data_IF_190541483385
#
_entry.id   IF_190541483385
#
_cell.length_a   1.000
_cell.length_b   1.000
_cell.length_c   1.000
_cell.angle_alpha   90.00
_cell.angle_beta   90.00
_cell.angle_gamma   90.00
#
_symmetry.space_group_name_H-M   'P 1'
#
loop_
_entity.id
_entity.type
_entity.pdbx_description
1 polymer ?
#
# COMPACT_ATOMS: atom_id res chain seq x y z
N UNK A 1 -7.74 2.34 -3.16
CA UNK A 1 -7.96 3.30 -2.86
C UNK A 1 -7.57 3.63 -1.06
N UNK A 2 -7.35 5.14 -0.86
CA UNK A 2 -7.02 5.07 0.57
C UNK A 2 -7.68 5.67 1.71
N UNK A 3 -7.67 5.87 2.79
CA UNK A 3 -8.69 6.68 3.69
C UNK A 3 -7.69 7.66 4.27
N UNK A 4 -9.05 8.70 4.82
CA UNK A 4 -8.18 9.50 5.64
C UNK A 4 -6.71 10.32 6.61
N UNK A 5 -6.41 9.16 7.02
CA UNK A 5 -5.51 8.62 7.51
C UNK A 5 -4.37 8.15 6.86
N UNK A 6 -4.36 7.78 5.75
CA UNK A 6 -3.29 7.57 4.85
C UNK A 6 -3.19 5.85 4.68
N UNK A 7 -4.13 5.43 5.41
CA UNK A 7 -4.18 3.48 5.55
C UNK A 7 -5.06 3.50 3.96
N UNK A 8 -4.18 2.11 3.43
CA UNK A 8 -4.82 1.72 2.23
C UNK A 8 -6.23 0.90 2.53
N UNK A 9 -7.19 1.40 1.96
CA UNK A 9 -8.35 0.38 2.40
C UNK A 9 -8.40 -0.94 1.08
N UNK A 10 -7.83 -0.93 0.07
CA UNK A 10 -7.62 -2.11 -0.79
C UNK A 10 -7.02 -1.30 -2.23
N UNK A 11 -6.23 -2.28 -2.74
CA UNK A 11 -5.83 -2.11 -4.29
C UNK A 11 -6.55 -3.27 -5.46
N UNK A 12 -6.78 -2.63 -6.91
CA UNK A 12 -7.10 -3.52 -7.65
C UNK A 12 -5.97 -3.18 -8.89
N UNK A 13 -5.12 -4.39 -8.90
CA UNK A 13 -4.39 -4.62 -10.12
C UNK A 13 -5.36 -4.46 -11.60
N UNK A 14 -4.75 -3.60 -12.22
CA UNK A 14 -6.07 -3.80 -13.64
C UNK A 14 -5.45 -3.63 -14.72
N UNK A 15 -4.18 -3.67 -14.35
CA UNK A 15 -3.33 -3.96 -15.55
C UNK A 15 -2.20 -4.51 -15.73
N UNK A 16 -1.07 -5.80 -16.12
CA UNK A 16 -0.32 -5.90 -15.64
C UNK A 16 0.66 -6.35 -17.41
N UNK A 17 1.67 -5.96 -17.37
CA UNK A 17 2.20 -7.24 -18.75
C UNK A 17 3.26 -7.80 -18.76
N UNK A 18 3.52 -8.29 -17.67
CA UNK A 18 4.51 -9.47 -16.99
C UNK A 18 4.87 -10.75 -17.97
N UNK A 19 5.60 -11.54 -18.02
CA UNK A 19 5.63 -13.06 -19.08
C UNK A 19 4.88 -13.53 -18.37
N UNK A 20 3.72 -14.17 -19.30
CA UNK A 20 2.95 -15.20 -18.67
C UNK A 20 3.59 -16.21 -17.91
N UNK A 21 2.75 -15.98 -16.65
CA UNK A 21 3.79 -16.87 -15.25
C UNK A 21 3.54 -16.69 -13.98
N UNK A 22 4.59 -16.54 -13.02
CA UNK A 22 4.04 -16.55 -11.64
C UNK A 22 4.29 -14.87 -11.44
N UNK A 23 4.75 -13.69 -12.19
CA UNK A 23 3.99 -12.70 -12.05
C UNK A 23 2.35 -12.57 -12.14
N UNK A 24 1.49 -13.32 -12.40
CA UNK A 24 0.85 -12.82 -13.25
C UNK A 24 -0.59 -12.86 -11.92
N UNK A 25 -0.22 -13.84 -10.64
CA UNK A 25 -0.36 -13.83 -9.55
C UNK A 25 -0.63 -12.81 -8.56
N UNK A 26 -0.08 -11.35 -9.28
CA UNK A 26 -0.20 -9.87 -8.49
C UNK A 26 -1.66 -9.66 -8.62
N UNK A 27 -2.37 -9.98 -9.84
CA UNK A 27 -4.18 -10.37 -10.11
C UNK A 27 -4.55 -11.00 -8.94
N UNK A 28 -4.19 -11.98 -8.25
CA UNK A 28 -4.14 -12.54 -7.35
C UNK A 28 -5.54 -11.83 -5.70
N UNK A 29 -6.56 -12.71 -5.74
CA UNK A 29 -7.26 -11.66 -4.51
C UNK A 29 -6.06 -11.74 -2.98
N UNK A 30 -5.36 -13.02 -2.70
CA UNK A 30 -4.29 -13.00 -1.61
C UNK A 30 -3.28 -12.49 -1.56
N UNK A 31 -3.10 -12.21 -2.82
CA UNK A 31 -1.95 -11.37 -3.26
C UNK A 31 -2.44 -9.28 -2.10
N UNK A 32 -3.48 -9.23 -3.14
CA UNK A 32 -4.19 -7.83 -3.22
C UNK A 32 -4.34 -7.94 -1.66
N UNK A 33 -5.13 -8.39 -1.14
CA UNK A 33 -5.62 -8.40 0.39
C UNK A 33 -4.45 -7.92 1.33
N UNK A 34 -3.05 -8.29 1.05
CA UNK A 34 -1.85 -8.28 2.32
C UNK A 34 -2.02 -6.65 2.02
N UNK A 35 -2.27 -5.83 1.26
CA UNK A 35 -1.98 -4.45 1.04
C UNK A 35 -3.05 -3.50 2.20
N UNK A 36 -4.34 -4.19 2.49
CA UNK A 36 -5.29 -3.52 3.07
C UNK A 36 -4.65 -2.91 4.83
N UNK A 37 -4.95 -2.00 5.01
CA UNK A 37 -4.74 -1.02 6.22
C UNK A 37 -2.95 -1.00 6.64
N UNK A 38 -2.18 -1.07 5.41
CA UNK A 38 -0.81 -0.55 5.70
C UNK A 38 -0.69 0.57 5.33
N UNK A 39 -0.04 1.63 5.53
CA UNK A 39 0.50 3.06 5.30
C UNK A 39 1.86 2.55 4.04
N UNK A 40 2.64 3.83 3.59
CA UNK A 40 3.23 4.04 2.67
C UNK A 40 4.55 3.14 3.30
N UNK A 41 5.31 3.41 4.87
CA UNK A 41 6.01 3.05 5.73
C UNK A 41 6.28 1.46 5.86
N UNK A 42 5.52 0.73 5.17
CA UNK A 42 4.46 -0.61 5.85
C UNK A 42 4.66 -0.96 4.90
N UNK A 43 5.14 -1.18 3.35
CA UNK A 43 4.96 -1.44 2.17
C UNK A 43 6.75 -1.93 1.51
N UNK A 44 6.86 -3.18 2.11
CA UNK A 44 8.07 -3.94 2.26
C UNK A 44 7.81 -5.39 1.91
N UNK A 45 8.15 -5.98 0.99
CA UNK A 45 8.26 -7.31 0.68
C UNK A 45 9.18 -8.64 1.73
N UNK A 46 8.58 -9.55 2.30
CA UNK A 46 8.70 -10.13 3.53
C UNK A 46 10.31 -10.51 3.01
N UNK A 47 10.95 -10.71 1.70
CA UNK A 47 12.12 -11.42 0.97
C UNK A 47 13.04 -10.32 1.70
N UNK A 48 12.78 -8.93 1.76
CA UNK A 48 13.37 -7.83 2.20
C UNK A 48 13.31 -7.18 3.43
N UNK A 49 12.65 -8.17 4.19
CA UNK A 49 12.30 -7.44 5.82
C UNK A 49 10.69 -6.92 5.94
N UNK A 50 10.63 -7.10 5.02
CA UNK A 50 8.70 -6.37 5.20
C UNK A 50 7.54 -7.30 5.75
N UNK A 51 6.31 -6.58 5.21
CA UNK A 51 5.25 -7.83 5.73
C UNK A 51 4.43 -8.49 4.47
N UNK A 52 4.74 -8.07 3.42
CA UNK A 52 4.40 -8.43 2.70
C UNK A 52 4.36 -9.48 1.88
N UNK A 53 4.20 -10.62 2.02
CA UNK A 53 4.25 -12.00 1.02
C UNK A 53 4.40 -11.91 -0.12
N UNK A 54 6.17 -12.53 -0.24
CA UNK A 54 6.04 -12.27 -1.93
C UNK A 54 5.60 -13.53 -2.82
N UNK A 55 5.25 -13.39 -4.17
CA UNK A 55 4.92 -14.78 -4.60
C UNK A 55 6.13 -15.28 -5.13
N UNK A 56 6.04 -16.59 -4.67
CA UNK A 56 6.94 -18.03 -4.71
C UNK A 56 7.33 -17.62 -6.08
N UNK A 57 8.58 -17.63 -6.72
CA UNK A 57 9.60 -17.80 -7.85
C UNK A 57 8.92 -16.20 -8.87
N UNK A 58 8.39 -15.12 -8.32
CA UNK A 58 8.20 -14.13 -8.96
C UNK A 58 8.55 -12.79 -7.73
N UNK A 59 9.66 -12.89 -7.42
CA UNK A 59 10.29 -11.64 -6.07
C UNK A 59 10.17 -10.54 -6.93
N UNK A 60 10.98 -10.49 -8.00
CA UNK A 60 10.99 -9.05 -8.75
C UNK A 60 9.54 -8.62 -9.35
N UNK A 61 8.42 -9.30 -9.23
CA UNK A 61 6.70 -8.62 -9.61
C UNK A 61 6.55 -8.29 -8.33
N UNK A 62 6.35 -8.92 -7.52
CA UNK A 62 6.07 -8.45 -6.01
C UNK A 62 6.76 -7.31 -5.60
N UNK A 63 8.29 -7.01 -5.62
CA UNK A 63 8.97 -5.89 -5.25
C UNK A 63 8.28 -4.46 -6.12
N UNK A 64 8.28 -5.02 -7.35
CA UNK A 64 7.74 -4.18 -8.87
C UNK A 64 6.48 -3.64 -8.27
N UNK A 65 5.23 -4.48 -7.66
CA UNK A 65 3.95 -3.94 -7.36
C UNK A 65 3.99 -3.61 -5.73
N UNK A 66 4.27 -3.82 -5.25
CA UNK A 66 5.13 -3.15 -3.52
C UNK A 66 5.26 -2.09 -4.08
N UNK A 67 6.52 -1.70 -4.48
CA UNK A 67 7.41 -0.09 -4.93
C UNK A 67 6.12 0.64 -6.13
N UNK A 68 5.75 0.39 -6.44
CA UNK A 68 4.80 1.14 -7.17
C UNK A 68 3.62 1.70 -6.73
N UNK A 69 2.65 1.00 -5.14
CA UNK A 69 1.86 1.29 -4.82
C UNK A 69 2.32 2.29 -3.51
N UNK A 70 4.08 1.75 -3.28
CA UNK A 70 4.79 3.13 -2.36
C UNK A 70 4.43 4.52 -3.20
N UNK A 71 5.33 4.25 -4.15
CA UNK A 71 5.97 5.31 -4.85
C UNK A 71 4.54 6.41 -4.70
N UNK A 72 3.04 5.90 -5.74
CA UNK A 72 2.49 6.50 -5.92
C UNK A 72 1.34 6.98 -4.50
N UNK A 73 1.70 6.26 -3.64
CA UNK A 73 1.03 7.08 -2.19
C UNK A 73 1.87 8.15 -1.60
N UNK A 74 3.30 8.18 -1.98
CA UNK A 74 4.07 9.25 -1.31
C UNK A 74 3.98 10.40 -2.61
N UNK A 75 4.05 10.04 -3.38
CA UNK A 75 3.60 10.92 -4.24
C UNK A 75 1.65 11.88 -4.47
N UNK A 76 1.19 10.94 -4.04
CA UNK A 76 -0.45 11.60 -3.36
C UNK A 76 -0.42 12.48 -2.36
N UNK A 77 0.30 11.94 -1.25
CA UNK A 77 0.06 12.62 -0.31
C UNK A 77 1.27 13.89 -0.49
N UNK A 78 2.44 14.01 -1.19
CA UNK A 78 2.97 15.39 -1.58
C UNK A 78 2.23 15.98 -1.56
N UNK A 79 1.20 16.22 -2.57
CA UNK A 79 0.01 16.93 -2.98
C UNK A 79 -1.22 17.38 -2.27
N UNK A 80 -1.11 16.58 -1.11
CA UNK A 80 -2.17 16.65 0.16
C UNK A 80 -1.78 17.35 1.19
N UNK A 81 -2.32 18.27 1.64
CA UNK A 81 -2.34 18.33 2.97
C UNK A 81 -1.82 17.44 4.05
N UNK A 82 -0.83 17.60 5.11
CA UNK A 82 -0.25 16.42 5.83
C UNK A 82 -1.89 16.20 6.47
N UNK A 83 -1.41 14.81 6.60
CA UNK A 83 -3.08 13.84 6.72
C UNK A 83 -2.72 13.81 8.46
N UNK A 84 -3.87 14.27 9.24
CA UNK A 84 -4.47 14.17 10.51
C UNK A 84 -3.27 15.28 11.38
N UNK A 85 -3.75 16.41 11.61
CA UNK A 85 -3.50 17.06 12.99
C UNK A 85 -4.55 17.45 13.75
N UNK A 86 -5.89 17.07 13.64
CA UNK A 86 -6.98 17.41 13.76
C UNK A 86 -7.90 16.30 14.86
N UNK A 87 -7.35 15.95 15.88
CA UNK A 87 -7.23 15.41 17.04
C UNK A 87 -6.90 15.74 18.59
N UNK A 88 -6.75 17.31 18.17
CA UNK A 88 -6.54 17.80 19.53
C UNK A 88 -7.34 19.17 20.21
N UNK A 89 -8.51 19.75 19.19
CA UNK A 89 -8.85 20.86 19.47
C UNK A 89 -10.33 20.61 19.82
N UNK A 90 -10.70 19.54 20.43
CA UNK A 90 -11.95 19.20 21.53
C UNK A 90 -11.46 19.07 22.79
N UNK A 91 -10.99 19.70 23.40
CA UNK A 91 -10.45 19.74 25.25
C UNK A 91 -10.63 21.18 25.63
N UNK A 92 -11.31 21.97 24.72
CA UNK A 92 -11.25 23.18 25.91
C UNK A 92 -13.02 24.14 25.39
N UNK A 93 -13.39 23.94 26.67
CA UNK A 93 -14.29 24.20 26.53
C UNK A 93 -15.07 23.83 27.92
N UNK A 94 -14.64 24.62 29.06
CA UNK A 94 -15.08 25.01 30.37
C UNK A 94 -16.35 25.17 30.81
N UNK A 95 -17.14 24.24 31.82
CA UNK A 95 -17.78 24.49 32.78
C UNK A 95 -18.59 23.74 33.20
#
# INVERSE_FOLDING_TARGET
GVDKNGSIRGIKVVYQQETPGLGTHSQDDWFQKQFRGLTPDELLVNKDGGKIKAITGATITSRAVTNSIKSSLNELFSYLPPLGTEKDSLSEGEN
#
